data_IF_305399032114
#
_entry.id   IF_305399032114
#
_cell.length_a   1.000
_cell.length_b   1.000
_cell.length_c   1.000
_cell.angle_alpha   90.00
_cell.angle_beta   90.00
_cell.angle_gamma   90.00
#
_symmetry.space_group_name_H-M   'P 1'
#
loop_
_entity.id
_entity.type
_entity.pdbx_description
1 polymer ?
#
# COMPACT_ATOMS: atom_id res chain seq x y z
N UNK A 1 19.24 1.74 -4.42
CA UNK A 1 18.99 0.92 -3.36
C UNK A 1 19.99 -0.43 -3.09
N UNK A 2 20.50 -0.58 -1.95
CA UNK A 2 21.33 -1.39 -1.63
C UNK A 2 20.79 -2.87 -1.99
N UNK A 3 22.03 -3.45 -2.55
CA UNK A 3 21.55 -5.23 -3.25
C UNK A 3 20.53 -5.78 -2.41
N UNK A 4 20.69 -5.58 -1.35
CA UNK A 4 20.11 -6.36 0.26
C UNK A 4 18.83 -6.32 -0.19
N UNK A 5 17.88 -5.17 -0.05
CA UNK A 5 16.54 -4.61 -0.28
C UNK A 5 15.99 -5.18 -1.40
N UNK A 6 16.93 -5.11 -2.83
CA UNK A 6 16.51 -5.55 -3.93
C UNK A 6 16.13 -7.10 -3.88
N UNK A 7 17.10 -7.59 -3.76
CA UNK A 7 16.87 -8.92 -3.29
C UNK A 7 15.40 -9.85 -2.55
N UNK A 8 15.45 -8.80 -1.67
CA UNK A 8 14.75 -9.45 -0.73
C UNK A 8 12.85 -8.74 -1.38
N UNK A 9 12.81 -8.31 -1.61
CA UNK A 9 11.79 -7.13 -2.44
C UNK A 9 11.32 -8.38 -4.00
N UNK A 10 12.80 -8.75 -4.33
CA UNK A 10 11.91 -9.73 -5.80
C UNK A 10 12.08 -10.93 -4.96
N UNK A 11 12.14 -11.38 -3.59
CA UNK A 11 11.88 -12.77 -3.10
C UNK A 11 10.48 -12.66 -2.69
N UNK A 12 9.69 -11.32 -2.55
CA UNK A 12 8.50 -11.15 -2.31
C UNK A 12 6.87 -11.53 -3.58
N UNK A 13 7.89 -12.10 -4.43
CA UNK A 13 6.64 -11.36 -5.60
C UNK A 13 6.03 -10.76 -5.84
N UNK A 14 5.94 -9.87 -5.50
CA UNK A 14 5.37 -8.66 -5.66
C UNK A 14 5.12 -8.25 -7.11
N UNK A 15 4.31 -7.63 -7.77
CA UNK A 15 3.76 -6.65 -9.07
C UNK A 15 4.55 -5.88 -9.19
N UNK A 16 6.25 -5.57 -9.91
CA UNK A 16 6.76 -3.94 -9.57
C UNK A 16 5.72 -3.09 -10.81
N UNK A 17 5.28 -1.68 -10.54
CA UNK A 17 4.59 -0.58 -10.88
C UNK A 17 4.82 -0.36 -12.71
N UNK A 18 3.70 -0.41 -13.13
CA UNK A 18 3.71 -0.78 -14.86
C UNK A 18 3.95 0.77 -14.98
N UNK A 19 5.15 1.01 -16.52
CA UNK A 19 5.45 2.02 -16.64
C UNK A 19 4.36 2.68 -18.03
N UNK A 20 4.26 3.62 -17.99
CA UNK A 20 3.16 4.06 -19.45
C UNK A 20 4.11 4.88 -20.10
N UNK A 21 3.52 4.69 -21.20
CA UNK A 21 3.95 6.02 -22.19
C UNK A 21 4.39 7.34 -21.98
N UNK A 22 4.92 8.13 -21.86
CA UNK A 22 5.31 9.40 -21.53
C UNK A 22 4.97 10.51 -22.98
N UNK A 23 3.89 11.19 -22.12
CA UNK A 23 3.04 12.20 -23.58
C UNK A 23 4.40 13.05 -23.53
N UNK A 24 4.02 13.28 -25.13
CA UNK A 24 4.93 14.21 -25.80
C UNK A 24 4.95 15.30 -25.26
N UNK A 25 6.37 16.00 -25.11
CA UNK A 25 5.95 17.41 -24.02
C UNK A 25 6.10 17.48 -22.65
N UNK A 26 5.60 16.81 -21.90
CA UNK A 26 5.73 16.86 -20.49
C UNK A 26 6.96 16.06 -20.02
N UNK A 27 7.86 15.06 -20.59
CA UNK A 27 8.62 14.39 -20.03
C UNK A 27 9.74 14.06 -21.54
N UNK A 28 11.34 13.99 -21.07
CA UNK A 28 12.13 13.72 -22.20
C UNK A 28 12.47 11.90 -22.09
N UNK A 29 11.58 11.37 -21.04
CA UNK A 29 11.73 9.83 -21.09
C UNK A 29 10.84 9.37 -22.08
N UNK A 30 10.97 8.29 -22.52
CA UNK A 30 9.87 7.00 -23.42
C UNK A 30 9.15 6.76 -22.63
N UNK A 31 8.94 6.14 -21.48
CA UNK A 31 8.30 5.86 -20.20
C UNK A 31 8.40 6.81 -19.05
N UNK A 32 7.16 5.93 -18.18
CA UNK A 32 7.20 6.99 -17.02
C UNK A 32 6.14 6.26 -15.98
N UNK A 33 6.34 6.44 -14.58
CA UNK A 33 5.52 5.87 -14.00
C UNK A 33 4.14 6.63 -13.55
N UNK A 34 3.14 6.47 -13.64
CA UNK A 34 1.84 6.81 -13.59
C UNK A 34 0.83 7.01 -12.37
N UNK A 35 0.69 7.52 -11.51
CA UNK A 35 0.04 7.44 -9.79
C UNK A 35 -1.07 8.14 -10.15
N UNK A 36 -1.98 8.02 -11.08
CA UNK A 36 -3.49 8.87 -11.07
C UNK A 36 -4.17 8.62 -9.70
N UNK A 37 -4.53 10.10 -9.17
CA UNK A 37 -5.27 10.08 -7.99
C UNK A 37 -4.16 10.06 -6.35
N UNK A 38 -3.03 9.80 -7.08
CA UNK A 38 -2.13 9.29 -5.83
C UNK A 38 -1.32 10.19 -5.12
N UNK A 39 -2.04 11.91 -5.46
CA UNK A 39 -1.81 12.50 -4.40
C UNK A 39 -0.28 12.97 -4.60
N UNK A 40 0.42 13.91 -3.75
CA UNK A 40 1.88 13.79 -3.47
C UNK A 40 3.06 12.79 -3.87
N UNK A 41 2.25 11.68 -3.76
CA UNK A 41 3.49 10.39 -3.65
C UNK A 41 4.31 10.25 -4.87
N UNK A 42 3.85 9.97 -6.16
CA UNK A 42 4.75 10.69 -7.60
C UNK A 42 6.04 11.65 -6.89
N UNK A 43 5.35 12.78 -6.60
CA UNK A 43 6.42 13.46 -6.14
C UNK A 43 7.34 13.63 -5.32
N UNK A 44 6.60 12.76 -4.46
CA UNK A 44 7.49 12.68 -2.62
C UNK A 44 8.58 11.60 -3.32
N UNK A 45 7.85 10.53 -4.57
CA UNK A 45 8.92 9.50 -4.90
C UNK A 45 10.24 10.32 -5.76
N UNK A 46 9.57 10.86 -6.55
CA UNK A 46 10.81 11.84 -7.62
C UNK A 46 11.66 12.59 -7.08
N UNK A 47 11.21 13.35 -5.93
CA UNK A 47 12.39 14.49 -5.37
C UNK A 47 12.77 13.39 -3.92
N UNK A 48 12.78 12.07 -3.65
CA UNK A 48 13.15 11.12 -2.91
C UNK A 48 14.70 10.60 -3.83
N UNK A 49 14.18 10.05 -4.78
CA UNK A 49 15.18 9.61 -5.75
C UNK A 49 16.50 10.94 -6.95
N UNK A 50 15.85 11.86 -6.78
CA UNK A 50 16.86 12.83 -6.73
C UNK A 50 17.97 13.41 -5.92
N UNK A 51 17.36 13.35 -5.06
CA UNK A 51 18.04 14.24 -3.49
C UNK A 51 18.88 12.17 -2.90
N UNK A 52 18.51 11.12 -3.32
CA UNK A 52 19.42 9.92 -3.22
C UNK A 52 19.14 9.30 -1.47
N UNK A 53 17.65 9.80 -1.60
CA UNK A 53 17.00 9.06 -0.12
C UNK A 53 16.25 7.63 -0.64
N UNK A 54 16.19 7.31 0.01
CA UNK A 54 16.27 5.81 -0.39
C UNK A 54 14.95 5.79 0.39
N UNK A 55 14.29 5.41 -0.89
CA UNK A 55 12.61 5.24 -0.58
C UNK A 55 11.76 4.36 -1.19
N UNK A 56 11.03 3.38 -0.91
CA UNK A 56 9.65 3.09 -1.49
C UNK A 56 8.27 3.16 -1.99
N UNK A 57 7.51 2.97 -2.64
CA UNK A 57 6.10 3.17 -2.47
C UNK A 57 5.64 1.94 -2.65
N UNK A 58 4.49 1.70 -1.60
CA UNK A 58 3.63 0.26 -1.83
C UNK A 58 2.27 0.70 -1.80
N UNK A 59 1.84 0.77 -2.88
CA UNK A 59 0.49 0.90 -3.51
C UNK A 59 -0.52 0.22 -3.65
N UNK A 60 -1.93 -0.25 -3.33
CA UNK A 60 -2.89 -0.81 -4.20
C UNK A 60 -3.80 -0.05 -4.99
N UNK A 61 -4.38 -0.70 -5.64
CA UNK A 61 -5.54 -0.31 -6.97
C UNK A 61 -6.71 -1.19 -6.30
N UNK A 62 -7.65 -0.02 -5.34
CA UNK A 62 -9.22 0.01 -5.06
C UNK A 62 -10.23 0.25 -5.28
N UNK A 63 -11.30 -0.56 -5.58
CA UNK A 63 -12.26 -0.10 -6.09
C UNK A 63 -13.39 0.46 -5.06
N UNK A 64 -14.00 1.54 -5.61
CA UNK A 64 -14.77 2.76 -4.16
C UNK A 64 -15.88 1.86 -3.43
N UNK A 65 -16.12 2.32 -2.04
CA UNK A 65 -16.56 1.99 -1.12
C UNK A 65 -16.14 1.23 -0.01
N UNK A 66 -15.73 -0.03 0.55
CA UNK A 66 -16.01 -0.37 2.05
C UNK A 66 -14.04 -1.17 1.48
N UNK A 67 -12.85 -0.13 1.80
CA UNK A 67 -11.65 -0.66 1.74
C UNK A 67 -11.01 -0.79 2.83
N UNK A 68 -11.90 -1.52 3.78
CA UNK A 68 -11.10 -1.86 5.26
C UNK A 68 -10.41 -3.04 4.95
N UNK A 69 -10.89 -4.15 4.25
CA UNK A 69 -10.22 -5.48 3.99
C UNK A 69 -8.79 -4.91 2.69
N UNK A 70 -8.90 -4.75 1.93
CA UNK A 70 -7.71 -3.58 1.26
C UNK A 70 -6.98 -2.68 2.23
N UNK A 71 -6.92 -2.28 2.89
CA UNK A 71 -6.49 -1.24 3.78
C UNK A 71 -5.00 -2.22 4.64
N UNK A 72 -6.19 -3.01 5.36
CA UNK A 72 -5.65 -4.55 6.07
C UNK A 72 -4.52 -5.21 5.43
N UNK A 73 -4.91 -5.69 3.98
CA UNK A 73 -3.97 -6.27 3.15
C UNK A 73 -3.26 -5.87 2.97
N UNK A 74 -2.94 -4.34 2.37
CA UNK A 74 -1.70 -3.30 2.00
C UNK A 74 -0.70 -3.28 3.20
N UNK A 75 -1.48 -3.57 4.98
CA UNK A 75 -0.48 -3.49 5.90
C UNK A 75 0.37 -4.51 6.02
N UNK A 76 -0.13 -6.05 5.26
CA UNK A 76 -0.09 -7.11 5.04
C UNK A 76 0.90 -7.29 4.43
N UNK A 77 1.03 -6.47 3.57
CA UNK A 77 2.55 -6.80 2.55
C UNK A 77 3.25 -6.27 2.93
N UNK A 78 2.89 -4.71 3.58
CA UNK A 78 3.92 -4.19 4.02
C UNK A 78 4.94 -5.02 5.59
N UNK A 79 4.11 -5.96 6.35
CA UNK A 79 4.52 -6.73 7.33
C UNK A 79 5.58 -7.61 6.86
N UNK A 80 4.82 -7.90 5.32
CA UNK A 80 5.52 -9.35 4.92
C UNK A 80 7.29 -8.93 4.43
N UNK A 81 7.21 -7.80 3.95
CA UNK A 81 8.36 -7.06 3.72
C UNK A 81 9.63 -6.99 5.07
N UNK A 82 8.43 -6.17 5.94
CA UNK A 82 9.75 -5.26 7.31
C UNK A 82 9.57 -5.95 8.58
N UNK A 83 8.45 -6.90 8.33
CA UNK A 83 8.80 -7.61 9.69
C UNK A 83 8.37 -6.99 10.87
N UNK A 84 7.31 -6.07 10.76
CA UNK A 84 7.16 -4.41 11.72
C UNK A 84 6.88 -5.46 13.39
N UNK A 85 5.35 -6.25 12.81
CA UNK A 85 4.93 -7.09 13.74
C UNK A 85 5.23 -8.81 13.82
N UNK A 86 5.40 -9.28 14.89
CA UNK A 86 5.67 -10.67 15.05
C UNK A 86 3.94 -11.58 15.13
N UNK A 87 4.06 -12.75 14.34
CA UNK A 87 2.78 -13.23 14.49
C UNK A 87 2.89 -13.73 16.77
N UNK A 88 1.84 -13.65 16.86
CA UNK A 88 1.45 -14.33 18.33
C UNK A 88 2.09 -15.88 18.25
N UNK A 89 2.97 -16.52 19.20
CA UNK A 89 3.20 -17.43 18.68
C UNK A 89 2.79 -18.30 19.59
N UNK A 90 1.38 -18.22 19.78
CA UNK A 90 1.08 -19.50 20.39
C UNK A 90 -0.12 -19.99 19.95
N UNK A 91 -0.59 -19.57 18.82
CA UNK A 91 -1.32 -20.66 18.21
C UNK A 91 -1.32 -20.81 16.70
N UNK A 92 -1.06 -22.52 16.19
CA UNK A 92 -0.80 -22.42 14.55
C UNK A 92 -1.77 -22.13 13.71
N UNK A 93 -2.89 -22.20 14.10
CA UNK A 93 -4.22 -21.79 13.67
C UNK A 93 -4.72 -20.17 13.97
N UNK A 94 -4.38 -19.69 14.16
CA UNK A 94 -4.61 -18.16 14.74
C UNK A 94 -3.93 -17.20 13.61
N UNK A 95 -4.51 -17.62 12.00
CA UNK A 95 -3.92 -16.82 10.37
C UNK A 95 -3.99 -15.44 10.95
N UNK A 96 -4.08 -14.62 11.87
CA UNK A 96 -4.27 -13.10 11.62
C UNK A 96 -3.35 -12.65 12.71
N UNK A 97 -2.11 -11.93 12.27
CA UNK A 97 -1.55 -10.78 12.74
C UNK A 97 -2.53 -10.25 13.46
N UNK A 98 -2.03 -9.54 14.34
CA UNK A 98 -2.75 -8.55 15.66
C UNK A 98 -2.86 -7.50 15.57
N UNK A 99 -3.78 -7.25 13.85
CA UNK A 99 -3.82 -6.08 13.84
C UNK A 99 -5.38 -5.18 14.83
N UNK A 100 -5.21 -4.07 14.68
CA UNK A 100 -6.10 -3.47 15.82
C UNK A 100 -7.12 -2.81 14.65
N UNK A 101 -7.80 -2.82 14.50
CA UNK A 101 -9.17 -1.84 13.95
C UNK A 101 -9.27 -0.49 14.57
N UNK A 102 -9.03 0.47 13.88
CA UNK A 102 -9.54 1.97 14.55
C UNK A 102 -11.30 2.03 15.21
N UNK A 103 -11.70 2.45 16.32
CA UNK A 103 -12.95 2.29 16.80
C UNK A 103 -13.60 3.26 15.43
N UNK A 104 -12.80 4.18 14.85
CA UNK A 104 -13.40 5.59 13.90
C UNK A 104 -13.67 4.77 12.42
N UNK A 105 -13.73 2.95 12.96
CA UNK A 105 -13.24 2.58 11.48
C UNK A 105 -14.93 1.97 11.60
N UNK A 106 -15.57 1.74 13.24
CA UNK A 106 -17.01 1.63 13.33
C UNK A 106 -18.25 2.24 12.80
N UNK A 107 -18.24 3.64 12.04
CA UNK A 107 -18.99 4.32 11.99
C UNK A 107 -18.16 5.05 10.53
N UNK A 108 -17.69 4.25 9.75
CA UNK A 108 -17.49 4.73 8.69
C UNK A 108 -18.59 5.20 7.42
N UNK A 109 -19.75 4.27 7.53
CA UNK A 109 -20.74 4.64 6.75
C UNK A 109 -22.05 5.35 7.81
N UNK A 110 -21.82 5.64 9.05
CA UNK A 110 -22.60 6.39 9.79
C UNK A 110 -23.04 5.37 10.74
N UNK A 111 -24.01 5.29 12.19
CA UNK A 111 -24.39 4.86 12.81
C UNK A 111 -26.12 4.09 11.71
N UNK A 112 -25.74 2.51 11.68
CA UNK A 112 -26.86 1.84 10.48
C UNK A 112 -28.19 2.54 10.77
N UNK A 113 -29.12 2.06 10.14
CA UNK A 113 -30.46 2.59 10.04
C UNK A 113 -31.02 2.72 11.52
N UNK A 114 -31.91 3.15 12.06
CA UNK A 114 -32.99 3.16 13.61
C UNK A 114 -33.26 1.59 12.89
N UNK A 115 -33.50 0.94 14.22
CA UNK A 115 -34.02 -0.49 14.38
C UNK A 115 -35.55 -0.57 14.39
N UNK A 116 -36.29 1.25 14.50
CA UNK A 116 -37.56 1.24 14.82
C UNK A 116 -38.49 1.47 13.02
N UNK A 117 -37.49 1.08 11.75
CA UNK A 117 -37.35 1.24 10.41
C UNK A 117 -38.07 -0.14 10.19
N UNK A 118 -37.66 -1.13 10.80
CA UNK A 118 -37.44 -2.39 10.28
C UNK A 118 -39.04 -3.03 11.61
#
# INVERSE_FOLDING_TARGET
MQKSVQNKIKSLNWLEMEKSKCIPEMSDSEFCIRIPGGGITKTLYDESCSKEIQMAVLLKFVSEGDNIPDAVSLVEYLNEWLQIVKPSSNNPTASALPWKIPSSWRLLFGSGLPPALF
#
